data_IF_275337999330
#
_entry.id   IF_275337999330
#
_cell.length_a   1.000
_cell.length_b   1.000
_cell.length_c   1.000
_cell.angle_alpha   90.00
_cell.angle_beta   90.00
_cell.angle_gamma   90.00
#
_symmetry.space_group_name_H-M   'P 1'
#
loop_
_entity.id
_entity.type
_entity.pdbx_description
1 polymer ?
#
# COMPACT_ATOMS: atom_id res chain seq x y z
N UNK A 1 -0.17 25.97 38.68
CA UNK A 1 -1.03 26.45 38.38
C UNK A 1 -2.37 25.15 37.60
N UNK A 2 -3.49 25.90 37.79
CA UNK A 2 -4.36 24.51 37.24
C UNK A 2 -4.47 24.63 35.84
N UNK A 3 -4.29 23.58 35.31
CA UNK A 3 -4.18 24.14 33.42
C UNK A 3 -5.62 23.84 33.29
N UNK A 4 -6.25 25.05 32.74
CA UNK A 4 -7.46 25.09 31.93
C UNK A 4 -8.09 24.02 30.90
N UNK A 5 -8.99 23.38 31.21
CA UNK A 5 -9.20 22.78 30.22
C UNK A 5 -9.56 22.82 29.15
N UNK A 6 -9.90 24.35 28.65
CA UNK A 6 -10.36 24.77 27.26
C UNK A 6 -9.09 24.33 26.67
N UNK A 7 -7.67 24.84 27.38
CA UNK A 7 -6.43 24.94 26.54
C UNK A 7 -5.85 23.28 26.39
N UNK A 8 -6.39 22.52 27.82
CA UNK A 8 -5.67 21.23 27.06
C UNK A 8 -6.54 20.52 25.63
N UNK A 9 -8.01 20.78 25.68
CA UNK A 9 -8.96 19.87 24.88
C UNK A 9 -8.03 20.92 23.32
N UNK A 10 -7.68 22.08 23.51
CA UNK A 10 -7.04 22.99 22.20
C UNK A 10 -5.80 21.97 21.95
N UNK A 11 -5.06 22.07 22.61
CA UNK A 11 -4.08 21.02 22.52
C UNK A 11 -4.06 19.76 21.73
N UNK A 12 -4.84 18.90 22.38
CA UNK A 12 -5.09 17.72 21.92
C UNK A 12 -5.55 17.63 20.82
N UNK A 13 -6.43 18.87 20.13
CA UNK A 13 -7.30 19.08 19.07
C UNK A 13 -6.30 19.39 17.73
N UNK A 14 -5.12 20.24 18.78
CA UNK A 14 -3.88 20.76 17.73
C UNK A 14 -3.25 19.12 17.33
N UNK A 15 -2.94 18.64 18.56
CA UNK A 15 -1.74 17.54 17.68
C UNK A 15 -2.99 16.47 17.19
N UNK A 16 -4.20 16.08 17.21
CA UNK A 16 -4.74 15.43 16.59
C UNK A 16 -4.80 15.65 15.06
N UNK A 17 -5.08 16.91 14.52
CA UNK A 17 -4.91 17.46 13.46
C UNK A 17 -3.60 17.09 12.86
N UNK A 18 -2.45 17.57 13.70
CA UNK A 18 -1.17 17.06 13.00
C UNK A 18 -1.14 16.31 12.67
N UNK A 19 -1.36 14.90 13.65
CA UNK A 19 -1.00 13.29 13.01
C UNK A 19 -1.37 13.19 12.54
N UNK A 20 -2.92 13.57 12.14
CA UNK A 20 -3.81 12.95 11.03
C UNK A 20 -3.56 13.24 9.29
N UNK A 21 -2.78 14.86 9.70
CA UNK A 21 -2.61 15.30 8.12
C UNK A 21 -1.10 14.69 8.03
N UNK A 22 -0.33 14.20 8.82
CA UNK A 22 1.40 13.35 9.00
C UNK A 22 0.60 12.07 8.65
N UNK A 23 0.00 11.42 8.97
CA UNK A 23 -0.64 10.07 8.43
C UNK A 23 -1.13 10.42 6.97
N UNK A 24 -2.06 11.15 6.76
CA UNK A 24 -2.09 11.50 5.06
C UNK A 24 -1.30 11.56 4.12
N UNK A 25 -0.16 12.15 5.15
CA UNK A 25 0.79 12.69 3.85
C UNK A 25 1.69 11.51 3.71
N UNK A 26 2.04 10.41 4.72
CA UNK A 26 2.23 9.42 4.49
C UNK A 26 1.73 8.13 3.51
N UNK A 27 0.66 8.76 3.68
CA UNK A 27 -0.69 7.50 2.63
C UNK A 27 -0.23 7.97 1.65
N UNK A 28 -0.24 9.20 0.97
CA UNK A 28 0.06 9.79 -0.46
C UNK A 28 1.49 9.58 -1.04
N UNK A 29 2.55 9.26 0.00
CA UNK A 29 3.76 8.88 -0.24
C UNK A 29 3.85 7.36 -0.76
N UNK A 30 3.27 6.85 0.21
CA UNK A 30 3.29 5.20 -0.37
C UNK A 30 2.25 5.08 -1.85
N UNK A 31 1.24 5.49 -1.85
CA UNK A 31 0.24 5.61 -3.05
C UNK A 31 1.08 6.22 -4.03
N UNK A 32 1.75 6.94 -3.87
CA UNK A 32 2.79 7.18 -5.05
C UNK A 32 3.67 6.41 -5.51
N UNK A 33 4.11 5.62 -4.71
CA UNK A 33 5.44 4.82 -4.76
C UNK A 33 4.57 3.18 -5.30
N UNK A 34 3.51 2.82 -4.64
CA UNK A 34 2.73 1.92 -5.40
C UNK A 34 2.29 2.02 -6.91
N UNK A 35 1.55 3.21 -7.30
CA UNK A 35 1.52 3.63 -8.64
C UNK A 35 2.69 3.57 -9.67
N UNK A 36 3.74 3.93 -8.84
CA UNK A 36 4.85 3.98 -9.61
C UNK A 36 5.45 2.45 -9.96
N UNK A 37 5.59 1.72 -9.20
CA UNK A 37 5.61 0.12 -9.50
C UNK A 37 4.66 -0.66 -10.54
N UNK A 38 3.40 -0.18 -9.99
CA UNK A 38 1.88 -0.77 -11.22
C UNK A 38 2.48 -0.39 -12.29
N UNK A 39 3.24 0.98 -12.70
CA UNK A 39 3.08 1.93 -13.96
C UNK A 39 4.28 1.13 -14.48
N UNK A 40 5.16 0.64 -14.16
CA UNK A 40 6.10 -0.15 -14.54
C UNK A 40 5.96 -1.30 -14.99
N UNK A 41 4.92 -1.90 -14.33
CA UNK A 41 4.11 -3.22 -14.90
C UNK A 41 3.09 -3.29 -16.04
N UNK A 42 2.41 -2.58 -15.82
CA UNK A 42 1.53 -2.25 -16.44
C UNK A 42 1.89 -1.17 -18.17
N UNK A 43 2.63 -0.95 -18.13
CA UNK A 43 3.31 0.12 -19.36
C UNK A 43 2.23 1.51 -19.80
N UNK A 44 1.37 1.59 -18.29
CA UNK A 44 0.50 3.01 -18.55
C UNK A 44 0.97 4.02 -17.87
N UNK A 45 1.07 5.18 -18.63
CA UNK A 45 1.21 6.17 -18.36
C UNK A 45 0.32 6.92 -17.21
N UNK A 46 0.41 7.51 -16.01
CA UNK A 46 -0.43 8.07 -15.18
C UNK A 46 -1.44 9.03 -15.85
N UNK A 47 -2.78 8.95 -15.81
CA UNK A 47 -3.46 10.15 -15.86
C UNK A 47 -3.49 11.43 -15.15
N UNK A 48 -3.58 12.83 -15.78
CA UNK A 48 -3.90 14.38 -15.35
C UNK A 48 -4.34 14.20 -14.31
N UNK A 49 -5.56 13.56 -14.06
CA UNK A 49 -6.53 13.20 -12.85
C UNK A 49 -6.00 13.33 -11.81
N UNK A 50 -4.86 12.03 -12.00
CA UNK A 50 -4.39 11.67 -10.67
C UNK A 50 -3.40 12.66 -10.12
N UNK A 51 -2.95 13.34 -11.14
CA UNK A 51 -2.05 14.52 -10.49
C UNK A 51 -2.80 15.65 -10.19
N UNK A 52 -3.71 15.84 -10.61
CA UNK A 52 -4.41 16.89 -9.40
C UNK A 52 -4.96 16.58 -8.52
N UNK A 53 -5.68 15.75 -7.97
CA UNK A 53 -5.92 15.00 -7.12
C UNK A 53 -4.80 14.75 -5.77
N UNK A 54 -3.32 13.98 -6.35
CA UNK A 54 -2.07 14.42 -5.64
C UNK A 54 -2.10 15.36 -4.83
N UNK A 55 -1.94 16.55 -6.13
CA UNK A 55 -1.61 18.04 -5.49
C UNK A 55 -2.58 18.44 -4.12
N UNK A 56 -3.51 18.25 -4.48
CA UNK A 56 -4.82 18.38 -3.58
C UNK A 56 -4.67 17.88 -2.32
N UNK A 57 -4.48 16.41 -1.99
CA UNK A 57 -4.75 15.26 -1.24
C UNK A 57 -3.06 16.44 -0.34
N UNK A 58 -1.95 16.16 -1.12
CA UNK A 58 -0.66 16.65 -0.55
C UNK A 58 -0.76 18.13 0.36
N UNK A 59 -1.25 18.99 -0.58
CA UNK A 59 -1.20 20.15 -0.18
C UNK A 59 -1.70 20.47 1.09
N UNK A 60 -3.31 20.01 1.05
CA UNK A 60 -4.49 19.60 2.36
C UNK A 60 -3.73 19.46 3.49
N UNK A 61 -3.20 18.32 3.02
CA UNK A 61 -2.63 17.32 4.26
C UNK A 61 -1.59 18.44 4.93
N UNK A 62 -0.65 19.05 3.81
CA UNK A 62 0.48 20.18 4.57
C UNK A 62 -0.59 21.01 5.41
N UNK A 63 -1.33 21.53 5.09
CA UNK A 63 -1.87 22.90 5.57
C UNK A 63 -2.54 22.20 6.85
N UNK A 64 -3.04 21.12 6.91
CA UNK A 64 -3.70 20.10 7.89
C UNK A 64 -2.74 20.13 9.62
N UNK A 65 -1.78 19.86 9.04
CA UNK A 65 -0.32 19.71 9.48
C UNK A 65 0.25 20.85 10.32
N UNK A 66 0.29 21.94 9.37
CA UNK A 66 0.83 23.40 10.01
C UNK A 66 -0.07 23.47 11.02
N UNK A 67 -1.80 23.67 10.64
CA UNK A 67 -2.97 24.42 11.49
C UNK A 67 -2.78 23.11 12.93
N UNK A 68 -2.56 22.00 13.06
CA UNK A 68 -2.36 21.02 13.82
C UNK A 68 -1.72 21.87 14.90
N UNK A 69 -0.39 21.38 14.31
CA UNK A 69 1.24 21.83 14.41
C UNK A 69 0.78 23.37 15.46
N UNK A 70 0.53 24.37 15.06
CA UNK A 70 0.36 25.81 15.65
C UNK A 70 -0.82 26.09 16.44
N UNK A 71 -1.74 25.22 16.11
CA UNK A 71 -2.92 24.90 17.34
C UNK A 71 -2.36 24.42 18.72
N UNK A 72 -1.77 23.00 18.95
CA UNK A 72 -0.91 22.60 19.64
C UNK A 72 0.43 23.49 20.38
N UNK A 73 0.91 24.39 19.78
CA UNK A 73 1.65 25.41 20.27
C UNK A 73 1.01 26.51 20.98
N UNK A 74 -0.64 26.74 20.22
CA UNK A 74 -1.21 27.96 21.28
C UNK A 74 -0.76 29.50 20.16
N UNK A 75 -0.33 29.13 19.09
CA UNK A 75 0.12 30.47 18.50
C UNK A 75 -1.60 30.44 17.10
N UNK A 76 -1.45 32.20 17.58
CA UNK A 76 -2.20 32.96 16.71
C UNK A 76 -2.28 32.58 15.06
N UNK A 77 -1.57 32.25 14.21
CA UNK A 77 -1.38 31.11 13.50
C UNK A 77 -2.44 30.59 12.85
N UNK A 78 -3.00 29.56 13.97
CA UNK A 78 -3.83 28.74 13.68
C UNK A 78 -5.24 29.07 13.35
N UNK A 79 -5.60 29.93 13.42
CA UNK A 79 -6.94 30.26 13.07
C UNK A 79 -7.11 30.53 11.52
N UNK A 80 -5.70 31.30 10.96
CA UNK A 80 -5.77 31.72 9.45
C UNK A 80 -5.30 30.01 8.81
N UNK A 81 -4.79 29.42 9.15
CA UNK A 81 -4.15 28.17 8.46
C UNK A 81 -5.96 27.00 8.84
N UNK A 82 -6.52 27.15 9.69
CA UNK A 82 -7.41 26.66 9.54
C UNK A 82 -8.57 27.04 8.62
N UNK A 83 -9.07 28.22 8.64
CA UNK A 83 -9.61 29.39 7.67
C UNK A 83 -9.07 28.51 6.00
N UNK A 84 -7.79 28.75 5.61
CA UNK A 84 -7.29 28.50 4.52
C UNK A 84 -7.50 27.04 4.47
N UNK A 85 -7.48 25.95 5.38
CA UNK A 85 -7.89 24.20 4.74
C UNK A 85 -9.56 24.48 4.67
N UNK A 86 -10.23 25.13 5.66
CA UNK A 86 -11.79 24.97 5.37
C UNK A 86 -11.92 25.63 3.98
N UNK A 87 -11.84 26.89 3.21
CA UNK A 87 -12.04 27.23 2.08
C UNK A 87 -11.13 26.29 0.81
N UNK A 88 -9.81 25.45 1.29
CA UNK A 88 -9.42 24.56 0.22
C UNK A 88 -10.33 23.36 0.09
N UNK A 89 -10.50 22.87 1.41
CA UNK A 89 -11.59 21.67 1.38
C UNK A 89 -12.90 21.83 0.56
N UNK A 90 -13.49 23.21 1.33
CA UNK A 90 -14.57 23.28 0.80
C UNK A 90 -14.80 23.60 -0.54
N UNK A 91 -13.64 24.23 -1.24
CA UNK A 91 -13.59 24.17 -2.46
C UNK A 91 -13.23 23.49 -3.40
N UNK A 92 -13.05 21.88 -3.07
CA UNK A 92 -12.09 20.92 -3.50
C UNK A 92 -13.74 20.09 -3.77
N UNK A 93 -13.83 20.37 -2.62
CA UNK A 93 -15.65 19.30 -2.51
C UNK A 93 -16.60 20.04 -3.58
N UNK A 94 -16.90 21.26 -3.82
CA UNK A 94 -17.39 22.05 -4.38
C UNK A 94 -17.19 21.47 -6.21
N UNK A 95 -16.04 21.38 -6.32
CA UNK A 95 -15.20 21.23 -7.46
C UNK A 95 -15.20 19.44 -8.05
N UNK A 96 -15.19 18.89 -6.86
CA UNK A 96 -15.10 17.14 -6.94
C UNK A 96 -16.69 16.64 -6.87
N UNK A 97 -17.76 17.51 -6.80
CA UNK A 97 -18.54 17.39 -6.89
C UNK A 97 -19.19 17.28 -8.77
N UNK A 98 -18.40 18.45 -9.11
CA UNK A 98 -18.73 18.44 -10.62
C UNK A 98 -17.64 17.59 -11.44
N UNK A 99 -16.50 17.81 -11.28
CA UNK A 99 -15.70 17.55 -12.18
C UNK A 99 -15.56 15.67 -12.25
N UNK A 100 -15.84 15.25 -10.93
CA UNK A 100 -15.95 13.89 -10.43
C UNK A 100 -17.08 13.08 -9.82
N UNK A 101 -17.84 12.99 -11.03
CA UNK A 101 -19.49 12.16 -10.51
C UNK A 101 -19.14 10.73 -9.72
N UNK A 102 -19.58 10.18 -8.43
CA UNK A 102 -19.43 9.26 -7.89
C UNK A 102 -19.64 7.75 -8.97
N UNK A 103 -18.87 6.99 -9.34
CA UNK A 103 -18.88 5.89 -10.32
C UNK A 103 -19.53 4.85 -9.85
N UNK A 104 -19.55 4.55 -8.14
CA UNK A 104 -19.78 3.43 -7.74
C UNK A 104 -20.58 3.60 -5.96
N UNK A 105 -21.29 2.66 -5.40
CA UNK A 105 -21.43 2.76 -4.10
C UNK A 105 -20.20 3.33 -2.96
N UNK A 106 -18.71 2.96 -3.19
CA UNK A 106 -17.80 2.54 -2.21
C UNK A 106 -17.08 3.83 -2.48
N UNK A 107 -16.95 4.25 -3.75
CA UNK A 107 -16.93 6.38 -3.80
C UNK A 107 -17.96 7.28 -3.33
N UNK A 108 -19.42 6.49 -3.57
CA UNK A 108 -20.21 7.48 -2.90
C UNK A 108 -19.98 7.42 -0.98
N UNK A 109 -19.68 6.69 -0.69
CA UNK A 109 -19.39 6.48 0.74
C UNK A 109 -17.64 7.26 0.91
N UNK A 110 -17.21 7.03 0.40
CA UNK A 110 -16.03 7.72 0.18
C UNK A 110 -16.30 9.20 0.30
N UNK A 111 -16.96 9.59 -0.54
CA UNK A 111 -17.48 11.28 -0.55
C UNK A 111 -18.11 11.70 0.88
N UNK A 112 -19.00 10.96 1.39
CA UNK A 112 -19.69 11.12 2.70
C UNK A 112 -18.94 10.94 3.70
N UNK A 113 -17.96 10.50 3.80
CA UNK A 113 -16.62 10.41 4.72
C UNK A 113 -15.77 11.76 4.62
N UNK A 114 -15.62 12.10 3.44
CA UNK A 114 -14.85 13.52 3.25
C UNK A 114 -15.56 14.72 3.73
N UNK A 115 -16.90 14.29 2.95
CA UNK A 115 -18.11 15.58 3.92
C UNK A 115 -18.06 15.85 5.27
N UNK A 116 -18.09 14.26 5.90
CA UNK A 116 -18.26 14.23 7.44
C UNK A 116 -16.90 14.57 8.20
N UNK A 117 -15.74 14.49 7.52
CA UNK A 117 -14.63 14.91 7.88
C UNK A 117 -14.57 16.79 7.96
N UNK A 118 -14.70 17.28 6.75
CA UNK A 118 -15.38 18.56 6.66
C UNK A 118 -15.86 19.33 7.37
N UNK A 119 -17.01 19.12 8.10
CA UNK A 119 -17.90 19.05 8.93
C UNK A 119 -17.47 19.45 10.15
N UNK A 120 -16.55 18.42 10.57
CA UNK A 120 -15.49 18.08 11.92
C UNK A 120 -14.30 19.38 11.63
N UNK A 121 -13.51 19.57 10.43
CA UNK A 121 -12.97 20.85 10.49
C UNK A 121 -13.65 21.80 10.58
N UNK A 122 -14.95 22.19 9.93
CA UNK A 122 -15.48 23.44 10.38
C UNK A 122 -15.83 23.96 11.72
N UNK A 123 -16.39 23.12 12.46
CA UNK A 123 -16.54 22.97 13.44
C UNK A 123 -14.91 23.87 14.88
N UNK A 124 -14.24 22.62 14.63
CA UNK A 124 -12.62 22.84 15.19
C UNK A 124 -12.27 24.14 14.66
N UNK A 125 -12.48 24.94 13.25
CA UNK A 125 -12.78 26.15 12.89
C UNK A 125 -13.11 27.50 13.61
N UNK A 126 -14.51 27.10 13.82
CA UNK A 126 -15.15 27.90 14.59
C UNK A 126 -14.72 27.60 16.19
N UNK A 127 -14.10 26.65 16.92
CA UNK A 127 -13.77 26.52 18.31
C UNK A 127 -12.14 27.40 18.11
N UNK A 128 -11.51 27.12 17.31
CA UNK A 128 -9.86 27.88 17.22
C UNK A 128 -9.95 29.53 16.79
N UNK A 129 -11.23 30.04 16.41
CA UNK A 129 -11.33 31.53 15.63
C UNK A 129 -12.00 31.87 17.01
N UNK A 130 -13.14 30.99 18.22
CA UNK A 130 -13.10 31.64 19.36
C UNK A 130 -12.20 31.70 20.21
N UNK A 131 -11.30 30.88 20.43
CA UNK A 131 -9.95 30.49 21.04
C UNK A 131 -9.21 32.60 20.82
N UNK A 132 -9.06 32.53 19.57
CA UNK A 132 -8.28 33.62 19.40
C UNK A 132 -9.01 34.90 19.69
N UNK A 133 -10.62 35.10 19.20
CA UNK A 133 -10.99 36.36 20.18
C UNK A 133 -11.06 36.68 21.78
N UNK A 134 -10.75 35.68 22.23
CA UNK A 134 -11.24 35.08 23.30
C UNK A 134 -9.70 35.41 24.06
N UNK A 135 -8.72 35.59 22.99
CA UNK A 135 -7.25 36.18 23.75
C UNK A 135 -6.77 34.93 23.90
N UNK A 136 -7.07 33.58 23.81
CA UNK A 136 -6.32 32.63 24.67
C UNK A 136 -5.38 31.75 23.69
N UNK A 137 -4.80 32.11 22.54
CA UNK A 137 -3.65 32.00 21.58
C UNK A 137 -2.88 33.55 21.30
N UNK A 138 -1.19 32.83 21.39
CA UNK A 138 -0.26 34.01 21.37
C UNK A 138 -0.84 35.24 20.45
N UNK A 139 0.41 35.64 20.01
CA UNK A 139 -0.07 36.95 18.97
C UNK A 139 0.70 36.02 17.55
N UNK A 140 0.53 36.88 16.46
CA UNK A 140 0.84 36.02 15.65
C UNK A 140 2.46 35.79 14.83
N UNK A 141 3.35 36.99 15.36
CA UNK A 141 4.29 36.90 15.53
C UNK A 141 5.10 36.24 16.67
N UNK A 142 4.69 35.60 17.39
CA UNK A 142 4.81 34.59 18.80
C UNK A 142 6.00 33.56 17.92
N UNK A 143 7.47 33.36 18.70
CA UNK A 143 7.96 32.20 18.28
C UNK A 143 7.21 30.77 18.50
N UNK A 144 7.67 29.98 17.56
CA UNK A 144 6.81 28.79 17.60
C UNK A 144 8.25 27.87 18.60
N UNK A 145 7.59 26.57 19.25
CA UNK A 145 8.39 26.18 20.00
C UNK A 145 9.41 25.02 19.18
N UNK A 146 10.73 24.75 19.60
CA UNK A 146 11.67 23.98 18.38
C UNK A 146 10.60 22.97 17.95
N UNK A 147 10.32 21.92 18.83
CA UNK A 147 9.11 20.78 18.93
C UNK A 147 8.32 21.03 17.47
N UNK A 148 7.54 22.18 17.23
CA UNK A 148 6.72 22.93 16.50
C UNK A 148 7.32 22.75 15.12
N UNK A 149 8.25 23.68 15.33
CA UNK A 149 8.97 23.98 13.92
C UNK A 149 9.79 22.53 12.91
N UNK A 150 10.39 21.58 14.14
CA UNK A 150 10.85 20.50 13.82
C UNK A 150 9.53 19.38 12.86
N UNK A 151 8.27 19.28 13.64
CA UNK A 151 7.54 18.75 12.95
C UNK A 151 6.69 19.34 11.56
N UNK A 152 6.93 20.68 11.92
CA UNK A 152 6.34 21.73 10.60
C UNK A 152 8.04 21.38 9.54
N UNK A 153 8.88 21.37 9.39
CA UNK A 153 9.96 21.40 8.62
C UNK A 153 9.95 19.64 8.33
N UNK A 154 9.59 18.93 8.95
CA UNK A 154 9.35 17.26 8.56
C UNK A 154 8.57 17.20 7.37
N UNK A 155 7.01 18.21 7.62
CA UNK A 155 5.65 17.66 6.96
C UNK A 155 6.11 18.60 5.66
N UNK A 156 7.16 19.59 5.68
CA UNK A 156 7.14 20.62 4.59
C UNK A 156 8.50 19.16 3.58
N UNK A 157 9.01 18.73 4.24
CA UNK A 157 10.90 18.02 3.60
C UNK A 157 9.86 17.10 2.73
N UNK A 158 8.64 16.09 3.31
CA UNK A 158 7.79 15.32 2.84
C UNK A 158 7.16 15.47 1.87
N UNK A 159 6.27 16.68 1.91
CA UNK A 159 5.24 17.65 1.08
C UNK A 159 5.93 17.89 -0.45
N UNK A 160 7.30 18.65 0.20
CA UNK A 160 8.16 18.95 -1.10
C UNK A 160 8.48 17.80 -1.59
N UNK A 161 9.35 16.61 -1.24
CA UNK A 161 9.13 15.25 -1.72
C UNK A 161 8.22 14.54 -2.81
N UNK A 162 7.28 14.88 -2.20
CA UNK A 162 6.25 14.45 -3.15
C UNK A 162 5.61 15.12 -4.22
N UNK A 163 5.60 16.64 -3.39
CA UNK A 163 5.77 17.13 -4.91
C UNK A 163 6.54 17.23 -6.30
N UNK A 164 7.70 17.64 -5.78
CA UNK A 164 9.01 17.56 -6.74
C UNK A 164 9.60 16.15 -6.88
N UNK A 165 9.02 14.80 -6.36
CA UNK A 165 9.60 13.87 -7.25
C UNK A 165 9.12 13.86 -9.05
N UNK A 166 10.03 14.02 -9.58
CA UNK A 166 9.56 13.98 -11.04
C UNK A 166 9.89 12.80 -11.26
N UNK A 167 8.89 11.82 -11.92
CA UNK A 167 9.48 10.07 -12.58
C UNK A 167 10.40 10.35 -13.48
N UNK A 168 11.30 9.66 -12.77
CA UNK A 168 12.72 9.71 -13.58
C UNK A 168 11.83 9.38 -14.97
N UNK A 169 12.17 9.78 -16.43
CA UNK A 169 11.64 9.36 -17.37
C UNK A 169 12.29 8.66 -18.05
N UNK A 170 13.37 7.99 -17.45
CA UNK A 170 14.20 7.66 -18.04
C UNK A 170 14.62 6.10 -17.72
N UNK A 171 14.13 5.66 -16.55
CA UNK A 171 14.35 4.01 -15.92
C UNK A 171 13.21 3.27 -16.39
N UNK A 172 12.23 3.83 -17.02
CA UNK A 172 11.41 2.66 -17.87
C UNK A 172 11.51 2.72 -18.97
N UNK A 173 12.53 2.53 -19.65
CA UNK A 173 12.66 1.53 -20.86
C UNK A 173 13.25 0.25 -20.14
N UNK A 174 12.62 -0.45 -19.67
CA UNK A 174 13.13 -2.11 -19.37
C UNK A 174 13.40 -2.08 -21.09
N UNK A 175 14.92 -2.11 -21.40
CA UNK A 175 14.72 -2.79 -22.54
C UNK A 175 14.13 -3.86 -22.78
N UNK A 176 13.21 -4.26 -23.62
CA UNK A 176 12.54 -5.55 -24.01
C UNK A 176 13.51 -6.40 -24.44
N UNK A 177 14.84 -6.05 -25.25
CA UNK A 177 16.13 -6.90 -25.67
C UNK A 177 17.16 -7.14 -24.08
N UNK A 178 16.82 -6.33 -22.74
CA UNK A 178 17.62 -6.49 -22.18
C UNK A 178 17.14 -7.55 -20.82
N UNK A 179 16.02 -7.34 -20.96
CA UNK A 179 14.61 -8.79 -20.15
C UNK A 179 14.74 -10.24 -21.40
N UNK A 180 15.08 -9.62 -22.51
CA UNK A 180 14.77 -10.65 -23.12
C UNK A 180 16.29 -10.94 -23.73
N UNK A 181 17.03 -10.57 -23.07
CA UNK A 181 18.77 -11.02 -22.85
C UNK A 181 18.89 -11.38 -21.85
N UNK A 182 18.58 -11.17 -20.91
CA UNK A 182 18.67 -11.78 -19.81
C UNK A 182 17.52 -13.14 -19.47
N UNK A 183 17.08 -13.21 -20.43
CA UNK A 183 16.26 -15.15 -20.17
C UNK A 183 17.22 -16.03 -21.16
N UNK A 184 18.64 -16.25 -20.19
CA UNK A 184 19.53 -17.13 -20.31
C UNK A 184 18.64 -18.40 -20.45
N UNK A 185 18.68 -18.78 -22.29
CA UNK A 185 17.78 -19.97 -22.79
C UNK A 185 18.36 -21.24 -22.28
N UNK A 186 19.44 -21.11 -21.72
CA UNK A 186 20.22 -22.17 -21.27
C UNK A 186 19.30 -23.05 -20.49
N UNK A 187 19.69 -24.62 -21.45
CA UNK A 187 18.28 -25.41 -20.66
C UNK A 187 18.44 -26.05 -19.03
N UNK A 188 17.76 -26.05 -18.43
CA UNK A 188 18.25 -26.77 -17.12
C UNK A 188 18.60 -27.37 -16.46
N UNK A 189 19.45 -28.08 -16.15
CA UNK A 189 19.82 -29.17 -15.55
C UNK A 189 19.19 -29.97 -14.87
N UNK A 190 18.84 -29.20 -13.54
CA UNK A 190 18.06 -29.67 -12.58
C UNK A 190 16.93 -29.11 -12.51
N UNK A 191 15.87 -29.73 -12.09
CA UNK A 191 14.69 -28.67 -12.22
C UNK A 191 14.05 -28.98 -10.63
N UNK A 192 13.21 -27.99 -10.13
CA UNK A 192 12.56 -28.22 -8.66
C UNK A 192 10.67 -27.95 -9.04
N UNK A 193 10.03 -28.62 -8.35
CA UNK A 193 8.48 -28.18 -8.65
C UNK A 193 8.29 -27.10 -7.40
N UNK A 194 7.88 -26.03 -7.00
CA UNK A 194 8.06 -25.32 -6.26
C UNK A 194 6.71 -24.30 -6.90
N UNK A 195 5.36 -24.77 -6.00
CA UNK A 195 4.68 -24.06 -6.66
C UNK A 195 4.45 -22.39 -5.93
N UNK A 196 4.92 -21.27 -6.08
CA UNK A 196 4.32 -20.27 -5.61
C UNK A 196 3.28 -19.30 -6.57
N UNK A 197 2.72 -18.24 -5.59
CA UNK A 197 1.59 -17.47 -5.78
C UNK A 197 2.10 -16.59 -7.01
N UNK A 198 1.45 -16.70 -8.15
CA UNK A 198 1.37 -16.28 -9.27
C UNK A 198 2.94 -16.34 -10.43
N UNK A 199 3.78 -17.28 -10.24
CA UNK A 199 5.10 -18.13 -10.79
C UNK A 199 4.62 -19.66 -11.37
N UNK A 200 5.53 -19.46 -12.25
CA UNK A 200 4.95 -20.72 -12.72
C UNK A 200 5.22 -21.97 -11.73
N UNK A 201 5.20 -22.76 -12.07
CA UNK A 201 5.45 -24.21 -10.51
C UNK A 201 6.46 -25.29 -10.38
N UNK A 202 7.45 -24.84 -11.83
CA UNK A 202 9.11 -25.13 -12.19
C UNK A 202 9.82 -24.18 -12.05
N UNK A 203 10.79 -24.42 -11.29
CA UNK A 203 12.09 -23.19 -10.71
C UNK A 203 13.71 -24.60 -11.29
N UNK A 204 14.48 -23.91 -11.99
CA UNK A 204 15.99 -24.15 -11.97
C UNK A 204 16.66 -24.05 -10.48
N UNK A 205 17.04 -25.51 -10.27
CA UNK A 205 17.41 -26.23 -8.97
C UNK A 205 18.54 -24.82 -8.70
N UNK A 206 19.21 -25.01 -9.70
CA UNK A 206 20.54 -24.00 -9.51
C UNK A 206 20.43 -22.58 -9.38
N UNK A 207 19.81 -21.90 -10.51
CA UNK A 207 19.99 -20.65 -10.57
C UNK A 207 18.50 -19.85 -9.98
N UNK A 208 17.91 -20.39 -9.85
CA UNK A 208 16.76 -20.23 -8.85
C UNK A 208 15.96 -19.70 -9.42
N UNK A 209 15.98 -19.84 -11.01
CA UNK A 209 15.38 -19.18 -12.46
C UNK A 209 13.41 -19.64 -12.28
N UNK A 210 12.65 -19.07 -12.42
CA UNK A 210 11.29 -19.16 -13.00
C UNK A 210 10.98 -19.85 -14.34
N UNK A 211 10.57 -21.05 -14.29
CA UNK A 211 10.95 -21.98 -16.10
C UNK A 211 9.24 -22.38 -16.10
N UNK A 212 9.30 -21.30 -17.26
CA UNK A 212 7.71 -21.75 -18.05
C UNK A 212 8.18 -23.72 -18.51
N UNK A 213 6.89 -24.09 -18.09
CA UNK A 213 6.95 -25.34 -18.55
C UNK A 213 6.75 -25.69 -19.73
N UNK A 214 5.83 -25.21 -20.98
CA UNK A 214 5.75 -24.92 -22.63
C UNK A 214 7.18 -24.80 -22.77
N UNK A 215 8.28 -24.17 -22.36
CA UNK A 215 9.35 -23.96 -23.12
C UNK A 215 10.51 -24.98 -23.01
N UNK A 216 10.23 -25.85 -21.98
CA UNK A 216 10.77 -26.97 -21.14
C UNK A 216 10.44 -28.12 -22.60
N UNK A 217 9.56 -28.22 -23.53
CA UNK A 217 9.58 -29.61 -24.17
C UNK A 217 8.87 -30.39 -23.79
N UNK A 218 8.70 -30.74 -22.59
CA UNK A 218 7.87 -31.52 -21.76
C UNK A 218 6.73 -32.50 -22.65
N UNK A 219 6.54 -33.49 -22.61
CA UNK A 219 5.21 -34.03 -22.77
C UNK A 219 4.08 -33.72 -22.65
N UNK A 220 3.30 -33.42 -23.30
CA UNK A 220 2.15 -32.88 -22.79
C UNK A 220 1.15 -33.34 -22.15
N UNK A 221 1.18 -34.55 -21.99
CA UNK A 221 0.44 -35.34 -20.93
C UNK A 221 0.82 -34.62 -19.51
N UNK A 222 2.39 -34.73 -19.43
CA UNK A 222 3.15 -34.13 -18.32
C UNK A 222 2.70 -32.11 -17.88
N UNK A 223 2.94 -31.60 -18.95
CA UNK A 223 2.30 -30.43 -18.94
C UNK A 223 0.95 -30.34 -18.38
N UNK A 224 0.06 -30.60 -18.61
CA UNK A 224 -1.43 -30.56 -18.38
C UNK A 224 -1.77 -31.27 -16.81
N UNK A 225 -0.51 -32.23 -16.70
CA UNK A 225 -0.57 -32.41 -14.97
C UNK A 225 0.19 -31.53 -13.94
N UNK A 226 0.90 -30.90 -14.51
CA UNK A 226 1.50 -29.85 -13.67
C UNK A 226 0.78 -28.79 -14.09
N UNK A 227 -0.10 -27.69 -15.11
CA UNK A 227 -0.74 -27.02 -15.20
C UNK A 227 -2.11 -27.20 -13.95
N UNK A 228 -2.86 -28.67 -13.69
CA UNK A 228 -3.15 -28.89 -12.62
C UNK A 228 -3.14 -28.61 -11.19
N UNK A 229 -2.06 -29.08 -10.97
CA UNK A 229 -1.25 -29.08 -10.10
C UNK A 229 -1.06 -27.80 -9.43
N UNK A 230 -0.43 -27.09 -10.45
CA UNK A 230 -0.25 -25.16 -10.04
C UNK A 230 -1.66 -24.88 -9.87
N UNK A 231 -2.60 -24.56 -10.38
CA UNK A 231 -3.86 -24.74 -10.61
C UNK A 231 -4.88 -24.73 -9.24
N UNK A 232 -4.87 -26.23 -8.28
CA UNK A 232 -4.87 -27.20 -7.25
C UNK A 232 -4.15 -25.86 -6.04
N UNK A 233 -3.09 -25.77 -6.48
CA UNK A 233 -1.61 -24.76 -5.23
C UNK A 233 -2.46 -23.55 -5.30
N UNK A 234 -2.90 -22.83 -6.48
CA UNK A 234 -3.61 -21.39 -6.85
C UNK A 234 -4.81 -20.80 -5.78
N UNK A 235 -5.71 -22.31 -6.06
CA UNK A 235 -6.80 -22.63 -5.67
C UNK A 235 -7.27 -22.24 -3.61
N UNK A 236 -5.97 -23.12 -3.45
CA UNK A 236 -5.81 -23.59 -1.97
C UNK A 236 -4.30 -21.86 -1.26
N UNK A 237 -4.25 -21.09 -2.13
CA UNK A 237 -3.54 -20.34 -1.67
C UNK A 237 -3.96 -19.31 -0.74
N UNK A 238 -3.38 -19.14 0.52
CA UNK A 238 -4.07 -18.56 1.97
C UNK A 238 -4.01 -16.76 2.28
N UNK A 239 -4.93 -16.55 1.78
CA UNK A 239 -4.82 -14.70 1.85
C UNK A 239 -3.88 -14.29 2.95
N UNK A 240 -4.12 -14.88 4.01
CA UNK A 240 -3.20 -14.21 5.07
C UNK A 240 -1.09 -14.62 5.21
N UNK A 241 -0.81 -15.84 4.22
CA UNK A 241 0.51 -16.42 3.85
C UNK A 241 -0.03 -16.81 2.38
N UNK A 242 0.64 -16.43 1.52
CA UNK A 242 0.28 -16.71 0.08
C UNK A 242 1.23 -18.18 -0.24
N UNK A 243 2.23 -18.21 0.99
CA UNK A 243 3.37 -19.40 0.43
C UNK A 243 2.77 -20.51 1.23
N UNK A 244 1.63 -20.23 2.01
CA UNK A 244 1.25 -21.38 2.95
C UNK A 244 -0.17 -22.39 2.23
N UNK A 245 -0.42 -22.73 1.29
CA UNK A 245 -2.05 -23.41 0.98
C UNK A 245 -2.95 -23.67 2.11
N UNK A 246 -3.77 -23.30 2.27
CA UNK A 246 -4.89 -24.20 3.06
C UNK A 246 -5.49 -25.04 2.40
N UNK A 247 -5.41 -25.89 2.57
CA UNK A 247 -5.98 -27.64 2.47
C UNK A 247 -7.10 -27.54 3.37
N UNK A 248 -8.78 -28.03 2.58
CA UNK A 248 -9.89 -28.10 3.45
C UNK A 248 -9.70 -29.55 4.56
N UNK A 249 -8.71 -30.30 4.26
CA UNK A 249 -8.62 -31.23 4.69
C UNK A 249 -6.74 -32.39 5.49
N UNK A 250 -6.75 -32.69 5.80
CA UNK A 250 -5.01 -33.53 5.67
C UNK A 250 -5.08 -34.62 4.48
N UNK A 251 -6.36 -35.09 4.19
CA UNK A 251 -6.09 -35.81 3.47
C UNK A 251 -5.93 -35.24 2.01
N UNK A 252 -6.37 -34.38 1.74
CA UNK A 252 -6.40 -33.39 0.57
C UNK A 252 -4.84 -32.81 0.26
N UNK A 253 -4.72 -32.59 1.88
CA UNK A 253 -2.96 -32.19 1.84
C UNK A 253 -2.23 -33.17 1.28
N UNK A 254 -2.32 -34.58 1.70
CA UNK A 254 -1.62 -35.46 1.57
C UNK A 254 -1.90 -36.27 0.11
N UNK A 255 -2.88 -35.85 -0.52
CA UNK A 255 -3.20 -36.33 -1.65
C UNK A 255 -2.03 -35.18 -3.09
N UNK A 256 -2.18 -34.23 -2.63
CA UNK A 256 -1.56 -33.07 -3.30
C UNK A 256 0.15 -33.47 -2.87
N UNK A 257 0.47 -33.46 -1.92
CA UNK A 257 1.91 -33.70 -1.18
C UNK A 257 2.52 -35.19 -2.87
N UNK A 258 1.39 -35.87 -2.69
CA UNK A 258 1.63 -37.32 -3.36
C UNK A 258 1.68 -36.91 -4.87
N UNK A 259 1.39 -36.10 -5.36
CA UNK A 259 0.72 -35.94 -6.94
C UNK A 259 2.11 -35.01 -7.20
N UNK A 260 2.84 -33.94 -6.25
CA UNK A 260 3.68 -33.90 -6.45
C UNK A 260 5.25 -34.21 -6.81
N UNK A 261 4.68 -35.43 -5.76
CA UNK A 261 6.27 -36.74 -5.92
C UNK A 261 5.76 -37.31 -7.29
N UNK A 262 4.54 -37.36 -7.70
CA UNK A 262 4.71 -38.19 -8.83
C UNK A 262 4.96 -37.35 -10.16
N UNK A 263 4.62 -36.00 -10.29
CA UNK A 263 5.27 -35.32 -10.80
C UNK A 263 6.45 -35.23 -10.79
N UNK A 264 7.06 -35.41 -9.71
CA UNK A 264 9.11 -35.08 -9.80
C UNK A 264 9.31 -36.27 -9.98
N UNK A 265 8.67 -37.80 -10.13
CA UNK A 265 8.96 -38.83 -10.73
C UNK A 265 8.94 -38.82 -12.22
N UNK A 266 8.22 -38.09 -12.92
CA UNK A 266 7.83 -38.19 -14.60
C UNK A 266 8.98 -37.17 -15.37
N UNK A 267 8.98 -35.60 -13.80
CA UNK A 267 10.19 -34.92 -14.28
C UNK A 267 11.40 -35.41 -14.95
N UNK A 268 12.17 -36.36 -13.68
CA UNK A 268 13.10 -36.78 -13.26
C UNK A 268 13.50 -38.06 -14.79
N UNK A 269 12.23 -38.33 -15.24
CA UNK A 269 12.33 -39.44 -16.55
C UNK A 269 13.09 -38.45 -17.73
N UNK A 270 12.96 -36.66 -17.60
CA UNK A 270 13.05 -36.32 -18.88
C UNK A 270 14.29 -35.70 -18.37
N UNK A 271 14.84 -35.20 -17.18
CA UNK A 271 15.82 -34.35 -16.85
C UNK A 271 16.83 -35.25 -16.34
N UNK A 272 16.87 -36.56 -16.43
CA UNK A 272 17.90 -37.76 -15.42
C UNK A 272 17.18 -38.14 -14.00
N UNK A 273 17.82 -39.30 -13.52
CA UNK A 273 17.37 -39.72 -12.21
C UNK A 273 18.19 -38.64 -11.07
N UNK A 274 17.75 -38.43 -10.20
CA UNK A 274 18.09 -37.41 -9.03
C UNK A 274 18.05 -35.85 -9.72
N UNK A 275 17.78 -34.95 -11.02
CA UNK A 275 17.78 -34.17 -11.36
C UNK A 275 16.28 -33.36 -11.08
N UNK A 276 15.50 -34.18 -10.60
CA UNK A 276 13.76 -33.10 -10.18
C UNK A 276 13.79 -33.70 -8.92
N UNK A 277 13.34 -32.29 -7.86
CA UNK A 277 13.10 -32.92 -6.89
C UNK A 277 11.57 -31.74 -6.55
N UNK A 278 11.19 -32.28 -5.03
CA UNK A 278 10.32 -32.04 -4.73
C UNK A 278 10.53 -31.28 -2.51
N UNK A 279 10.53 -29.86 -2.75
CA UNK A 279 10.94 -29.55 -1.46
C UNK A 279 9.59 -30.06 -0.73
N UNK A 280 9.54 -30.35 0.29
CA UNK A 280 8.35 -30.77 1.12
C UNK A 280 8.12 -29.46 1.74
N UNK A 281 6.14 -29.10 0.81
CA UNK A 281 5.57 -28.34 1.04
C UNK A 281 5.09 -27.89 2.47
N UNK A 282 5.33 -27.05 3.38
CA UNK A 282 4.45 -26.62 4.64
C UNK A 282 2.89 -26.49 4.38
N UNK A 283 2.14 -27.02 4.78
CA UNK A 283 0.54 -26.35 4.42
C UNK A 283 -0.11 -26.24 5.85
N UNK A 284 -1.37 -25.67 5.83
CA UNK A 284 -2.14 -25.55 6.90
C UNK A 284 -3.31 -26.09 7.06
N UNK A 285 -4.34 -26.70 7.84
CA UNK A 285 -5.69 -26.54 8.04
C UNK A 285 -6.38 -25.37 8.11
N UNK A 286 -7.46 -25.02 8.18
CA UNK A 286 -8.16 -23.88 8.19
C UNK A 286 -8.00 -23.16 9.81
N UNK A 287 -8.80 -24.61 10.59
CA UNK A 287 -8.57 -24.55 12.00
C UNK A 287 -7.44 -24.12 13.01
N UNK A 288 -6.38 -24.43 12.02
CA UNK A 288 -5.13 -24.03 12.51
C UNK A 288 -4.60 -22.87 12.13
N UNK A 289 -5.11 -22.15 10.59
CA UNK A 289 -4.56 -20.42 10.79
C UNK A 289 -5.80 -19.21 11.43
N UNK A 290 -6.99 -19.66 12.05
CA UNK A 290 -7.53 -18.90 12.96
C UNK A 290 -6.61 -19.06 14.63
N UNK A 291 -5.93 -20.02 14.41
CA UNK A 291 -5.20 -19.97 16.30
C UNK A 291 -4.02 -19.32 16.69
N UNK A 292 -3.46 -18.61 15.30
CA UNK A 292 -2.21 -17.27 15.78
C UNK A 292 -2.71 -16.17 15.48
N UNK A 293 -4.36 -15.67 16.07
CA UNK A 293 -4.43 -13.89 16.03
C UNK A 293 -3.86 -13.31 17.33
N UNK A 294 -2.94 -12.39 17.40
CA UNK A 294 -2.53 -12.11 18.57
C UNK A 294 -3.57 -10.83 18.78
N UNK A 295 -4.69 -10.99 18.03
CA UNK A 295 -5.84 -9.90 18.29
C UNK A 295 -6.92 -10.18 19.56
N UNK A 296 -6.30 -11.10 20.89
CA UNK A 296 -7.27 -11.14 21.59
C UNK A 296 -6.55 -10.87 23.04
N UNK A 297 -6.37 -9.71 22.75
CA UNK A 297 -6.32 -8.43 24.34
C UNK A 297 -6.52 -7.35 23.78
N UNK A 298 -7.61 -6.67 24.37
CA UNK A 298 -8.22 -5.38 24.65
C UNK A 298 -9.34 -5.45 23.31
#
# INVERSE_FOLDING_TARGET
MAVDPVDVLARALGVFYAVGGVVTLRAVAMDLTLDGMLAVLEHRRRTTRNRVRTLFLTVGSLVTVLAGVALAAGSGLSPWLFLAGAAGQGGWLAFARAAFPPADADEAKGRRRSTNAFVGWLAATVFVVWLWRGGRLAPIDAPLPAAALAVAALALAVAGRVLFRRPKADTARIDLDDLVAATDDTPPERVRLAPELGCWPLWDHDSDRNLDPIRLGLPEPLLRRIERFDRAFQDAAGHLDPSVPLFPSEREARAFDAEARAIVAELAGVFGAGNAVWPKLKWALPAEADGESPLRVL
#
